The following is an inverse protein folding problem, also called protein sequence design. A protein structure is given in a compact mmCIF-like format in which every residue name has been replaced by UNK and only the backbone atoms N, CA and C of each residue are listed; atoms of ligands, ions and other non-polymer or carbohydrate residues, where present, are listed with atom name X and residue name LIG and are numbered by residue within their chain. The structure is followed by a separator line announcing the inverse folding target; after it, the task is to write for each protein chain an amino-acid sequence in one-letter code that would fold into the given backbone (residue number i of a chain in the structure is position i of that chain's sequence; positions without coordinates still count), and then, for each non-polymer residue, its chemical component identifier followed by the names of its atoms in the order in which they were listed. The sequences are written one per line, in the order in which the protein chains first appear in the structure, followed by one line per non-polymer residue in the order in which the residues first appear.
data_IF_681946164415
#
_entry.id   IF_681946164415
#
_cell.length_a   1.000
_cell.length_b   1.000
_cell.length_c   1.000
_cell.angle_alpha   90.00
_cell.angle_beta   90.00
_cell.angle_gamma   90.00
#
_symmetry.space_group_name_H-M   'P 1'
#
loop_
_entity.id
_entity.type
_entity.pdbx_description
1 polymer ?
#
# COMPACT_ATOMS: atom_id res chain seq x y z
N UNK A 1 -7.03 0.60 -9.23
CA UNK A 1 -5.10 0.42 -9.49
C UNK A 1 -4.87 0.44 -7.92
N UNK A 2 -3.65 -0.95 -7.97
CA UNK A 2 -3.37 -1.09 -6.31
C UNK A 2 -1.76 -1.32 -6.84
N UNK A 3 -1.25 -1.70 -7.98
CA UNK A 3 0.22 -1.72 -8.06
C UNK A 3 0.47 -1.42 -9.64
N UNK A 4 1.45 -0.34 -9.68
CA UNK A 4 1.59 0.28 -11.13
C UNK A 4 3.24 0.06 -11.41
N UNK A 5 3.28 -0.92 -12.49
CA UNK A 5 4.58 -1.56 -13.33
C UNK A 5 5.22 0.44 -13.73
N UNK A 6 6.25 0.74 -12.80
CA UNK A 6 7.06 1.95 -13.04
C UNK A 6 8.86 1.23 -14.41
N UNK A 7 8.82 0.36 -14.91
CA UNK A 7 9.82 0.32 -16.18
C UNK A 7 9.40 -0.98 -17.06
N UNK A 8 10.02 -0.75 -18.05
CA UNK A 8 9.26 -1.98 -19.23
C UNK A 8 10.16 -3.43 -19.45
N UNK A 9 11.47 -3.12 -18.16
CA UNK A 9 11.91 -4.63 -17.50
C UNK A 9 10.81 -5.35 -16.99
N UNK A 10 10.69 -6.14 -17.97
CA UNK A 10 9.81 -7.51 -17.46
C UNK A 10 11.06 -7.69 -15.78
N UNK A 11 9.95 -7.83 -14.68
CA UNK A 11 10.14 -8.16 -13.40
C UNK A 11 10.01 -9.53 -13.64
N UNK A 12 9.81 -10.83 -14.65
CA UNK A 12 9.39 -11.91 -14.88
C UNK A 12 10.66 -12.28 -15.26
N UNK A 13 11.81 -11.71 -15.64
CA UNK A 13 13.31 -12.56 -16.36
C UNK A 13 13.54 -13.17 -15.21
N UNK A 14 13.60 -12.92 -13.75
CA UNK A 14 14.62 -13.79 -13.01
C UNK A 14 13.28 -13.91 -11.43
N UNK A 15 13.69 -15.29 -11.03
CA UNK A 15 13.94 -15.57 -9.56
C UNK A 15 12.36 -15.04 -8.71
N UNK A 16 12.06 -15.33 -7.78
CA UNK A 16 10.92 -15.51 -6.56
C UNK A 16 11.14 -13.59 -6.00
N UNK A 17 9.95 -12.73 -6.54
CA UNK A 17 10.14 -11.65 -5.52
C UNK A 17 9.33 -11.48 -4.45
N UNK A 18 9.68 -10.98 -3.26
CA UNK A 18 9.22 -10.81 -2.14
C UNK A 18 9.56 -10.08 -1.56
N UNK A 19 9.12 -8.65 -1.46
CA UNK A 19 9.59 -7.50 -0.97
C UNK A 19 9.72 -7.76 0.67
N UNK A 20 10.66 -7.27 1.17
CA UNK A 20 11.25 -6.94 2.64
C UNK A 20 10.69 -5.92 3.27
N UNK A 21 10.39 -5.40 4.25
CA UNK A 21 10.28 -3.93 5.06
C UNK A 21 10.69 -4.15 5.92
N UNK A 22 10.70 -3.03 7.31
CA UNK A 22 10.41 -3.61 8.80
C UNK A 22 9.23 -3.88 9.42
N UNK A 23 8.06 -4.00 8.39
CA UNK A 23 6.72 -4.89 9.12
C UNK A 23 6.64 -5.86 8.89
N UNK A 24 7.18 -6.74 8.01
CA UNK A 24 7.38 -7.67 7.45
C UNK A 24 7.43 -8.31 5.46
N UNK A 25 7.25 -9.24 5.35
CA UNK A 25 6.71 -9.37 3.49
C UNK A 25 5.57 -8.55 3.33
N UNK A 26 5.84 -7.85 1.97
CA UNK A 26 4.62 -7.13 1.48
C UNK A 26 3.94 -8.19 0.67
N UNK A 27 2.60 -8.22 0.90
CA UNK A 27 1.83 -9.32 0.52
C UNK A 27 1.37 -8.63 -0.97
N UNK A 28 0.89 -7.54 -1.08
CA UNK A 28 0.69 -6.86 -2.55
C UNK A 28 1.48 -6.84 -3.61
N UNK A 29 2.75 -6.96 -4.31
CA UNK A 29 3.86 -7.29 -4.50
C UNK A 29 4.71 -8.38 -4.44
N UNK A 30 4.33 -9.51 -4.93
CA UNK A 30 5.12 -10.70 -4.90
C UNK A 30 4.85 -11.67 -6.18
N UNK A 31 6.01 -12.71 -6.51
CA UNK A 31 6.13 -14.03 -7.28
C UNK A 31 6.83 -14.78 -6.74
N UNK A 32 6.35 -16.03 -6.87
CA UNK A 32 6.97 -17.41 -7.10
C UNK A 32 6.69 -18.37 -7.77
N UNK A 33 8.24 -18.94 -8.25
CA UNK A 33 8.41 -20.27 -9.48
C UNK A 33 7.79 -21.18 -9.05
N UNK A 34 8.07 -21.54 -7.28
CA UNK A 34 7.70 -22.69 -6.47
C UNK A 34 6.49 -22.83 -6.44
N UNK A 35 5.48 -23.82 -6.62
CA UNK A 35 4.43 -24.52 -6.86
C UNK A 35 3.70 -24.71 -5.47
N UNK A 36 5.24 -25.47 -4.95
CA UNK A 36 4.70 -26.32 -3.24
C UNK A 36 4.49 -25.20 -2.46
N UNK A 37 5.35 -24.01 -2.57
CA UNK A 37 5.50 -23.17 -1.59
C UNK A 37 4.13 -21.96 -1.65
N UNK A 38 3.88 -21.13 -2.98
CA UNK A 38 2.43 -21.23 -3.17
C UNK A 38 1.14 -22.18 -2.70
N UNK A 39 0.86 -23.59 -2.70
CA UNK A 39 0.00 -24.25 -2.32
C UNK A 39 0.32 -24.47 -1.04
N UNK A 40 1.58 -24.44 -0.59
CA UNK A 40 1.67 -24.45 1.34
C UNK A 40 0.47 -22.81 1.14
N UNK A 41 1.27 -21.84 0.90
CA UNK A 41 0.97 -20.61 1.35
C UNK A 41 -1.31 -20.31 1.03
N UNK A 42 -1.34 -20.62 -0.21
CA UNK A 42 -2.87 -21.13 -0.48
C UNK A 42 -3.75 -22.00 0.54
N UNK A 43 -2.67 -23.05 1.03
CA UNK A 43 -3.55 -24.07 2.28
C UNK A 43 -3.68 -23.24 3.15
N UNK A 44 -2.53 -22.54 4.14
CA UNK A 44 -2.60 -21.85 5.55
C UNK A 44 -3.53 -20.74 5.05
N UNK A 45 -3.89 -20.37 4.35
CA UNK A 45 -4.64 -18.96 4.01
C UNK A 45 -6.07 -19.53 3.96
N UNK A 46 -6.41 -20.28 3.57
CA UNK A 46 -7.58 -21.29 3.15
C UNK A 46 -8.08 -21.91 4.66
N UNK A 47 -7.19 -22.62 5.23
CA UNK A 47 -7.86 -22.75 6.53
C UNK A 47 -8.07 -21.45 7.50
N UNK A 48 -8.13 -20.58 7.28
CA UNK A 48 -8.39 -19.40 8.14
C UNK A 48 -9.56 -18.39 7.89
N UNK A 49 -10.20 -18.87 6.38
CA UNK A 49 -11.12 -18.55 6.07
C UNK A 49 -12.40 -18.90 6.84
N UNK A 50 -13.52 -17.92 6.99
CA UNK A 50 -14.75 -17.89 8.01
C UNK A 50 -14.61 -17.84 8.82
N UNK A 51 -13.43 -17.00 10.16
CA UNK A 51 -12.65 -17.15 11.02
C UNK A 51 -13.02 -15.04 11.63
N UNK A 52 -12.75 -15.09 12.42
CA UNK A 52 -12.79 -13.66 12.78
C UNK A 52 -11.11 -13.17 12.90
N UNK A 53 -11.18 -12.92 11.42
CA UNK A 53 -9.14 -12.33 11.37
C UNK A 53 -8.90 -11.08 11.60
N UNK A 54 -7.59 -11.28 12.38
CA UNK A 54 -7.00 -9.91 12.40
C UNK A 54 -6.26 -9.29 11.01
N UNK A 55 -5.60 -8.06 10.77
CA UNK A 55 -5.36 -7.63 9.66
C UNK A 55 -3.97 -8.47 9.67
N UNK A 56 -4.13 -8.48 8.74
CA UNK A 56 -2.57 -9.31 7.70
C UNK A 56 -3.07 -10.91 7.89
N UNK A 57 -3.36 -11.72 8.70
CA UNK A 57 -3.05 -12.52 8.85
C UNK A 57 -3.70 -13.67 7.95
N UNK A 58 -3.68 -13.66 6.49
CA UNK A 58 -3.90 -14.06 5.38
C UNK A 58 -2.89 -13.03 3.88
N UNK A 59 -2.62 -12.68 4.84
CA UNK A 59 -0.95 -11.83 3.91
C UNK A 59 0.35 -12.00 4.43
N UNK A 60 0.81 -10.51 4.77
CA UNK A 60 2.04 -9.98 5.08
C UNK A 60 2.40 -10.81 6.35
N UNK A 61 1.29 -10.97 7.64
CA UNK A 61 1.74 -11.40 8.35
C UNK A 61 2.17 -12.86 8.32
N UNK A 62 0.92 -13.82 7.47
CA UNK A 62 1.53 -15.22 6.92
C UNK A 62 2.54 -15.22 5.92
N UNK A 63 2.93 -14.86 5.10
CA UNK A 63 4.20 -14.74 4.11
C UNK A 63 5.18 -14.52 5.04
N UNK A 64 5.35 -13.45 6.10
CA UNK A 64 6.51 -13.34 6.80
C UNK A 64 6.61 -14.09 8.06
N UNK A 65 5.72 -14.86 8.12
CA UNK A 65 5.59 -16.13 8.62
C UNK A 65 6.27 -17.33 8.04
N UNK A 66 5.60 -17.83 6.78
CA UNK A 66 6.44 -18.81 6.03
C UNK A 66 7.69 -18.53 5.48
N UNK A 67 8.13 -17.47 5.28
CA UNK A 67 8.92 -16.97 4.31
C UNK A 67 10.28 -16.75 5.39
N UNK A 68 10.38 -17.00 6.48
CA UNK A 68 10.67 -17.05 7.63
C UNK A 68 11.59 -18.13 7.82
N UNK A 69 10.62 -18.98 7.81
CA UNK A 69 11.34 -20.59 8.03
C UNK A 69 12.05 -21.25 6.98
N UNK A 70 13.25 -21.75 7.94
CA UNK A 70 14.72 -21.44 7.64
C UNK A 70 14.48 -23.35 6.50
N UNK A 71 13.75 -23.77 6.37
CA UNK A 71 13.34 -24.83 6.01
C UNK A 71 13.05 -24.18 4.12
N UNK A 72 12.67 -23.45 4.16
CA UNK A 72 11.58 -23.00 2.58
C UNK A 72 12.19 -21.44 2.43
N UNK A 73 13.24 -20.94 2.85
CA UNK A 73 13.55 -19.30 2.90
C UNK A 73 14.21 -19.08 1.27
N UNK A 74 12.87 -18.56 0.60
CA UNK A 74 13.41 -18.28 -0.63
C UNK A 74 14.49 -16.79 -0.78
N UNK A 75 14.93 -16.16 -1.42
CA UNK A 75 15.35 -14.74 -1.49
C UNK A 75 14.54 -13.64 -1.19
N UNK A 76 14.56 -13.19 -0.48
CA UNK A 76 13.73 -11.91 -0.35
C UNK A 76 14.44 -10.37 -1.35
N UNK A 77 13.62 -10.42 -1.51
CA UNK A 77 13.65 -8.56 -2.48
C UNK A 77 13.86 -7.44 -1.45
N UNK A 78 14.34 -6.46 -1.86
CA UNK A 78 14.73 -5.23 -2.08
C UNK A 78 13.49 -4.69 -1.81
N UNK A 79 12.97 -3.91 -0.93
CA UNK A 79 11.85 -3.00 -0.74
C UNK A 79 11.80 -1.92 -1.87
N UNK A 80 13.04 -1.42 -1.67
CA UNK A 80 13.18 -0.20 -2.51
C UNK A 80 12.96 0.13 -4.39
N UNK A 81 13.15 -1.56 -4.48
CA UNK A 81 12.91 -2.07 -5.89
C UNK A 81 11.23 -2.16 -6.41
N UNK A 82 10.40 -2.45 -5.41
CA UNK A 82 9.16 -3.43 -5.52
C UNK A 82 7.80 -2.14 -4.87
N UNK A 83 8.37 -1.57 -3.98
CA UNK A 83 7.35 -0.46 -3.12
C UNK A 83 8.08 0.20 -2.37
N UNK A 84 8.67 1.42 -3.29
CA UNK A 84 9.57 1.89 -3.11
C UNK A 84 8.71 3.78 -1.71
N UNK A 85 7.83 3.54 -2.47
CA UNK A 85 7.07 4.88 -1.34
C UNK A 85 6.60 4.22 -0.27
N UNK A 86 6.84 4.40 1.16
CA UNK A 86 6.30 3.76 2.28
C UNK A 86 4.66 4.22 2.46
N UNK A 87 4.07 3.50 3.08
CA UNK A 87 2.60 3.77 3.45
C UNK A 87 2.21 4.80 3.98
N UNK A 88 3.39 5.94 5.10
CA UNK A 88 2.85 6.90 5.52
C UNK A 88 3.08 8.47 4.28
N UNK A 89 3.91 7.95 3.23
CA UNK A 89 3.83 9.02 2.28
C UNK A 89 3.23 8.65 1.11
N UNK A 90 2.25 8.17 1.24
CA UNK A 90 1.23 7.42 -0.21
C UNK A 90 0.66 8.98 -0.75
N UNK A 91 0.57 9.47 0.20
CA UNK A 91 -0.05 11.12 -0.45
C UNK A 91 0.84 11.97 -1.07
N UNK A 92 2.21 11.60 -1.42
CA UNK A 92 3.35 12.41 -2.53
C UNK A 92 2.73 12.14 -3.58
N UNK A 93 2.66 10.63 -4.31
CA UNK A 93 2.25 10.61 -5.11
C UNK A 93 1.42 11.17 -5.92
N UNK A 94 0.08 11.56 -5.57
CA UNK A 94 -0.97 12.77 -5.60
C UNK A 94 -0.78 13.91 -5.76
N UNK A 95 0.27 14.45 -4.74
CA UNK A 95 0.29 15.84 -4.96
C UNK A 95 1.29 16.42 -6.26
N UNK A 96 1.74 17.41 -6.42
CA UNK A 96 2.37 17.84 -7.44
C UNK A 96 4.09 18.69 -7.10
N UNK A 97 3.45 19.01 -5.67
CA UNK A 97 5.10 19.30 -5.26
C UNK A 97 5.86 18.39 -4.91
N UNK A 98 5.32 16.80 -4.64
CA UNK A 98 6.40 15.85 -3.98
C UNK A 98 6.75 15.19 -5.71
N UNK A 99 6.65 15.93 -6.69
CA UNK A 99 6.60 15.17 -8.06
C UNK A 99 7.99 14.32 -8.17
N UNK A 100 9.10 15.86 -8.04
CA UNK A 100 10.56 15.29 -8.48
C UNK A 100 10.86 13.77 -7.10
N UNK A 101 10.57 14.17 -5.85
CA UNK A 101 10.95 13.52 -5.26
C UNK A 101 10.26 11.73 -5.27
N UNK A 102 9.44 11.89 -5.56
CA UNK A 102 9.19 10.42 -5.78
C UNK A 102 9.45 10.44 -7.23
N UNK A 103 9.65 11.02 -8.41
CA UNK A 103 10.42 10.76 -9.93
C UNK A 103 11.96 10.02 -9.08
N UNK A 104 12.79 10.68 -8.36
CA UNK A 104 14.10 10.34 -7.79
C UNK A 104 13.67 9.04 -6.89
N UNK A 105 13.00 8.77 -6.32
CA UNK A 105 12.89 7.79 -4.97
C UNK A 105 12.58 6.48 -6.14
N UNK A 106 11.94 6.71 -6.81
CA UNK A 106 11.10 5.70 -7.96
C UNK A 106 12.34 5.22 -9.39
N UNK A 107 13.49 5.84 -9.26
CA UNK A 107 14.04 6.30 -10.38
C UNK A 107 14.57 4.73 -11.02
N UNK A 108 14.75 3.85 -9.74
CA UNK A 108 15.19 2.39 -9.94
C UNK A 108 14.19 1.48 -10.13
N UNK A 109 13.24 1.71 -9.47
CA UNK A 109 11.94 0.70 -8.74
C UNK A 109 11.63 -0.03 -10.06
N UNK A 110 10.99 -1.19 -9.87
CA UNK A 110 10.33 -1.79 -11.01
C UNK A 110 8.68 -1.13 -10.47
N UNK A 111 8.49 -1.71 -9.71
CA UNK A 111 6.87 -1.49 -9.53
C UNK A 111 6.66 -0.34 -8.08
N UNK A 112 5.36 0.42 -8.00
CA UNK A 112 5.24 1.14 -6.48
C UNK A 112 3.69 0.61 -6.61
N UNK A 113 3.34 0.26 -4.81
CA UNK A 113 2.75 -0.41 -4.46
C UNK A 113 1.45 0.84 -3.73
N UNK A 114 0.40 1.58 -4.39
CA UNK A 114 -1.08 2.82 -4.03
C UNK A 114 -1.06 2.15 -2.96
N UNK A 115 -0.91 1.12 -2.50
CA UNK A 115 -1.79 0.70 -0.67
C UNK A 115 -3.52 0.76 -1.50
N UNK A 116 -4.23 0.65 -1.73
CA UNK A 116 -5.63 0.71 -2.23
C UNK A 116 -6.65 0.89 -0.70
N UNK A 117 -5.97 0.48 0.34
CA UNK A 117 -6.68 0.64 1.48
C UNK A 117 -7.03 2.38 2.12
N UNK A 118 -5.54 2.58 1.73
CA UNK A 118 -5.61 4.16 2.28
C UNK A 118 -5.88 5.18 1.46
N UNK A 119 -5.80 4.83 0.16
CA UNK A 119 -6.52 5.57 -0.63
C UNK A 119 -8.26 5.78 -0.84
N UNK A 120 -8.98 4.63 -0.36
CA UNK A 120 -9.98 4.48 0.13
C UNK A 120 -10.41 5.47 1.11
N UNK A 121 -9.79 5.03 2.50
CA UNK A 121 -9.98 5.50 3.41
C UNK A 121 -9.81 7.35 3.44
N UNK A 122 -8.82 8.01 2.73
CA UNK A 122 -8.82 9.37 2.22
C UNK A 122 -10.02 9.88 1.30
N UNK A 123 -10.65 9.23 1.15
CA UNK A 123 -11.84 9.70 0.15
C UNK A 123 -11.30 9.78 -1.45
N UNK A 124 -10.47 8.96 -1.96
CA UNK A 124 -9.78 9.08 -3.46
C UNK A 124 -10.44 8.37 -4.10
N UNK A 125 -11.65 9.17 -5.15
CA UNK A 125 -11.99 7.95 -5.98
C UNK A 125 -11.33 8.11 -6.92
N UNK A 126 -11.53 6.83 -7.46
CA UNK A 126 -10.63 5.68 -8.55
C UNK A 126 -10.74 6.16 -9.58
N UNK A 127 -11.92 6.54 -9.70
CA UNK A 127 -12.17 7.26 -11.31
C UNK A 127 -12.06 8.07 -11.85
N UNK A 128 -11.16 8.91 -11.27
CA UNK A 128 -10.68 10.42 -10.66
C UNK A 128 -9.19 10.23 -10.98
N UNK A 129 -8.71 10.45 -12.25
CA UNK A 129 -7.21 10.28 -12.14
C UNK A 129 -6.37 11.50 -11.00
N UNK A 130 -5.72 11.30 -11.10
CA UNK A 130 -4.41 12.61 -9.68
C UNK A 130 -4.28 13.59 -10.41
N UNK A 131 -4.45 14.55 -9.89
CA UNK A 131 -4.06 15.77 -10.15
C UNK A 131 -2.73 15.98 -11.49
N UNK A 132 -2.96 16.76 -12.75
CA UNK A 132 -1.95 17.24 -13.23
C UNK A 132 -0.69 17.67 -12.83
N UNK A 133 0.66 17.16 -13.03
CA UNK A 133 1.92 17.88 -12.45
C UNK A 133 2.23 16.72 -10.86
N UNK A 134 0.88 15.78 -10.79
CA UNK A 134 1.68 14.79 -9.80
C UNK A 134 2.01 13.34 -10.32
N UNK A 135 3.09 12.92 -9.62
CA UNK A 135 3.89 11.67 -10.02
C UNK A 135 3.12 10.75 -10.61
N UNK A 136 1.64 10.15 -9.83
CA UNK A 136 1.07 9.26 -10.27
C UNK A 136 0.60 9.30 -11.61
N UNK A 137 -0.16 11.00 -11.63
CA UNK A 137 -0.87 11.23 -13.29
C UNK A 137 0.35 11.44 -14.42
N UNK A 138 1.83 11.93 -14.27
CA UNK A 138 2.77 11.59 -15.14
C UNK A 138 3.06 10.39 -15.44
N UNK A 139 2.68 9.05 -14.65
CA UNK A 139 2.91 7.88 -14.65
C UNK A 139 1.75 7.02 -15.56
N UNK A 140 0.65 7.81 -15.21
CA UNK A 140 -0.37 7.28 -15.98
C UNK A 140 -0.34 8.21 -17.31
N UNK A 141 -0.05 9.30 -17.92
CA UNK A 141 -0.44 9.52 -19.14
C UNK A 141 1.03 9.21 -19.50
N UNK A 142 2.23 8.61 -19.26
CA UNK A 142 3.20 7.85 -20.11
C UNK A 142 3.08 6.71 -20.81
N UNK A 143 2.09 6.20 -19.77
CA UNK A 143 1.98 4.59 -20.45
C UNK A 143 0.01 4.55 -20.65
N UNK A 144 -0.24 5.69 -21.29
CA UNK A 144 -1.66 5.68 -22.00
C UNK A 144 -2.77 5.63 -21.19
N UNK A 145 -2.66 5.79 -20.04
CA UNK A 145 -3.89 4.78 -19.30
C UNK A 145 -4.79 5.91 -18.47
N UNK A 146 -4.62 6.86 -18.66
CA UNK A 146 -5.12 8.26 -18.51
C UNK A 146 -6.74 8.31 -19.10
N UNK A 147 -7.10 7.40 -20.35
CA UNK A 147 -8.06 7.54 -20.68
C UNK A 147 -9.19 6.00 -19.77
N UNK A 148 -8.40 5.45 -18.97
CA UNK A 148 -9.20 5.13 -17.93
C UNK A 148 -9.96 5.30 -17.13
N UNK A 149 -9.92 7.08 -16.98
CA UNK A 149 -10.40 7.72 -15.72
C UNK A 149 -11.29 8.46 -16.70
N UNK A 150 -12.54 9.12 -15.39
CA UNK A 150 -13.44 10.00 -16.46
C UNK A 150 -13.27 11.21 -16.14
N UNK A 151 -12.62 11.77 -15.21
CA UNK A 151 -12.21 13.22 -15.10
C UNK A 151 -10.28 13.08 -14.43
N UNK A 152 -9.87 14.33 -14.38
CA UNK A 152 -8.51 14.45 -13.85
C UNK A 152 -8.75 15.43 -12.03
N UNK A 153 -8.49 15.10 -11.04
CA UNK A 153 -8.85 15.90 -9.54
C UNK A 153 -7.95 17.51 -9.83
N UNK A 154 -8.56 18.44 -9.31
CA UNK A 154 -8.45 19.20 -9.25
C UNK A 154 -7.09 19.49 -8.30
N UNK A 155 -5.89 20.23 -8.10
CA UNK A 155 -4.78 20.28 -7.23
C UNK A 155 -5.38 20.25 -5.72
N UNK A 156 -6.17 21.62 -5.72
CA UNK A 156 -7.01 22.27 -4.49
C UNK A 156 -7.97 20.92 -3.80
N UNK A 157 -8.36 20.30 -5.00
CA UNK A 157 -9.11 19.51 -3.78
C UNK A 157 -8.54 17.99 -3.64
N UNK A 158 -7.25 17.52 -4.19
CA UNK A 158 -6.47 16.33 -3.76
C UNK A 158 -5.76 17.26 -2.43
N UNK A 159 -5.77 18.47 -2.36
CA UNK A 159 -4.70 18.80 -1.31
C UNK A 159 -5.43 18.95 0.04
N UNK A 160 -6.40 19.47 -0.22
CA UNK A 160 -7.59 19.34 0.93
C UNK A 160 -8.17 17.75 1.09
N UNK A 161 -8.05 16.63 0.25
CA UNK A 161 -8.47 15.47 0.56
C UNK A 161 -7.18 15.24 1.52
N UNK A 162 -6.03 15.46 1.37
CA UNK A 162 -4.83 15.12 1.77
C UNK A 162 -4.75 15.62 3.20
N UNK A 163 -4.98 16.48 3.41
CA UNK A 163 -4.96 17.24 4.14
C UNK A 163 -6.21 17.16 5.75
N UNK A 164 -7.36 16.65 5.02
CA UNK A 164 -8.41 16.28 5.84
C UNK A 164 -8.24 14.36 6.34
N UNK A 165 -7.61 13.86 5.24
CA UNK A 165 -7.15 12.77 6.26
C UNK A 165 -6.31 12.64 7.01
N UNK A 166 -5.12 13.56 7.01
CA UNK A 166 -3.94 13.55 8.00
C UNK A 166 -4.51 14.56 9.21
N UNK A 167 -5.62 15.25 9.10
CA UNK A 167 -5.96 15.93 10.29
C UNK A 167 -7.11 14.69 11.05
N UNK A 168 -7.32 13.73 10.12
CA UNK A 168 -8.00 12.55 10.75
C UNK A 168 -7.59 11.34 11.70
N UNK A 169 -6.46 11.43 11.03
CA UNK A 169 -5.09 10.30 11.48
C UNK A 169 -4.50 11.19 12.89
N UNK A 170 -3.96 12.12 13.03
CA UNK A 170 -3.71 13.05 13.76
C UNK A 170 -4.15 13.58 15.03
N UNK A 171 -5.64 13.73 15.29
CA UNK A 171 -6.51 13.91 16.34
C UNK A 171 -6.25 15.42 16.91
N UNK A 172 -5.53 16.50 16.08
CA UNK A 172 -5.43 17.83 16.50
C UNK A 172 -6.56 18.75 16.42
N UNK A 173 -7.77 18.13 16.12
CA UNK A 173 -9.15 18.79 16.48
C UNK A 173 -10.25 18.09 17.42
N UNK A 174 -9.59 17.12 18.30
CA UNK A 174 -10.26 16.96 18.95
C UNK A 174 -10.28 17.87 20.54
N UNK A 175 -10.93 19.28 20.30
CA UNK A 175 -11.44 19.71 21.69
C UNK A 175 -12.87 19.37 21.76
N UNK A 176 -13.09 18.48 20.99
CA UNK A 176 -14.23 17.92 21.18
C UNK A 176 -14.42 16.33 21.31
N UNK A 177 -13.99 16.25 22.61
CA UNK A 177 -14.16 15.03 23.78
C UNK A 177 -15.19 14.93 23.69
N UNK A 178 -16.84 15.76 23.77
CA UNK A 178 -17.96 15.49 24.63
C UNK A 178 -18.88 15.00 23.84
N UNK A 179 -18.84 14.59 22.02
CA UNK A 179 -19.47 14.65 21.12
C UNK A 179 -18.69 13.01 20.45
N UNK A 180 -18.55 12.51 20.68
CA UNK A 180 -17.59 11.36 20.07
C UNK A 180 -17.59 9.63 20.37
N UNK A 181 -18.29 10.03 21.57
CA UNK A 181 -18.58 8.91 22.68
C UNK A 181 -20.25 8.28 21.93
N UNK A 182 -20.49 9.39 21.06
CA UNK A 182 -21.66 8.28 20.60
C UNK A 182 -21.41 7.83 19.28
N UNK A 183 -20.41 8.01 18.34
CA UNK A 183 -20.62 7.61 17.03
C UNK A 183 -19.45 6.90 16.45
N UNK A 184 -18.44 6.51 16.87
CA UNK A 184 -17.22 5.87 16.61
C UNK A 184 -16.99 4.43 17.25
N UNK A 185 -17.01 3.60 17.44
CA UNK A 185 -16.27 1.84 17.89
C UNK A 185 -15.02 1.60 16.60
N UNK A 186 -14.36 2.21 15.56
CA UNK A 186 -13.73 1.93 14.70
C UNK A 186 -12.46 2.27 14.85
N UNK A 187 -12.33 3.57 15.69
CA UNK A 187 -10.93 4.04 15.68
C UNK A 187 -9.95 3.55 16.78
N UNK A 188 -10.77 2.74 18.10
CA UNK A 188 -9.86 2.71 19.34
C UNK A 188 -9.26 0.81 18.84
N UNK A 189 -9.84 0.43 17.71
CA UNK A 189 -9.62 -1.22 17.42
C UNK A 189 -8.06 -0.93 16.28
N UNK A 190 -7.96 0.13 15.87
CA UNK A 190 -6.33 -0.14 14.75
C UNK A 190 -5.08 0.27 15.72
N UNK A 191 -4.98 1.43 16.74
CA UNK A 191 -4.40 1.63 17.42
C UNK A 191 -3.64 0.59 18.41
N UNK A 192 -4.60 -0.44 18.84
CA UNK A 192 -4.37 -1.04 19.62
C UNK A 192 -3.75 -3.11 19.03
N UNK A 193 -3.93 -2.67 17.26
CA UNK A 193 -3.37 -3.40 16.70
C UNK A 193 -1.81 -3.39 16.12
N UNK A 194 -1.49 -2.26 16.12
CA UNK A 194 -0.27 -1.37 15.49
C UNK A 194 1.16 -1.70 16.56
N UNK A 195 0.73 -2.14 17.38
CA UNK A 195 2.07 -2.18 19.02
C UNK A 195 1.02 -2.83 19.88
N UNK A 196 0.94 -4.39 19.57
CA UNK A 196 0.57 -4.58 20.85
C UNK A 196 1.68 -4.91 22.02
N UNK A 197 1.64 -4.27 23.46
CA UNK A 197 2.43 -4.54 24.79
C UNK A 197 3.22 -6.32 24.59
N UNK A 198 4.46 -6.08 24.49
CA UNK A 198 4.84 -7.30 24.57
C UNK A 198 4.10 -7.78 26.12
N UNK A 199 3.89 -8.92 26.00
CA UNK A 199 3.27 -9.98 27.19
C UNK A 199 4.40 -11.36 27.02
#
# INVERSE_FOLDING_TARGET
MDVLLLSDNTPFRARDIFPLDESGVNGAVFYTGDAALLKGLAHEAMQRVGRNLKWGETGPLLLTRLLRDERNRPRLSPQAMFCPIAHGDIHKLLLPEFRDECSETCRTAITVHLINNILVRMGYWKNVAPPKGSFLHERLAACNALGYFAATYPEDVMRRLVENFNFRRNGKALGIKSIVREAIPSIGRTYRNYYPRQI
#
